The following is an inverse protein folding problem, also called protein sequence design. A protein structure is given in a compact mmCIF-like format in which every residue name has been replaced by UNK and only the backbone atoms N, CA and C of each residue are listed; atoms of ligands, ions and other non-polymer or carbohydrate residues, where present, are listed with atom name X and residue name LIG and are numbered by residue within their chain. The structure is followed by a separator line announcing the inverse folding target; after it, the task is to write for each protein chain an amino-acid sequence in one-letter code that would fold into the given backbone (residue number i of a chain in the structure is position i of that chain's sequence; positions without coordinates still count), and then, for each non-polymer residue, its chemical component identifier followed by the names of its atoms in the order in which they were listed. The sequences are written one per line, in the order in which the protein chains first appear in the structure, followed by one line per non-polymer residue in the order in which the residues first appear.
data_IF_303729747850
#
_entry.id   IF_303729747850
#
_cell.length_a   1.000
_cell.length_b   1.000
_cell.length_c   1.000
_cell.angle_alpha   90.00
_cell.angle_beta   90.00
_cell.angle_gamma   90.00
#
_symmetry.space_group_name_H-M   'P 1'
#
loop_
_entity.id
_entity.type
_entity.pdbx_description
1 polymer ?
#
# COMPACT_ATOMS: atom_id res chain seq x y z
N UNK A 1 12.27 -67.95 -15.23
CA UNK A 1 14.23 -68.13 -14.99
C UNK A 1 14.57 -66.80 -15.68
N UNK A 2 15.21 -65.79 -14.66
CA UNK A 2 16.30 -64.52 -14.82
C UNK A 2 15.78 -63.78 -16.27
N UNK A 3 16.02 -62.53 -16.30
CA UNK A 3 17.57 -62.18 -15.72
C UNK A 3 16.82 -60.32 -15.42
N UNK A 4 17.27 -59.73 -14.14
CA UNK A 4 17.08 -58.72 -13.75
C UNK A 4 17.80 -57.77 -14.43
N UNK A 5 17.80 -56.53 -15.20
CA UNK A 5 18.39 -55.51 -16.08
C UNK A 5 17.93 -53.99 -15.14
N UNK A 6 18.60 -53.54 -13.88
CA UNK A 6 18.61 -52.24 -13.66
C UNK A 6 19.46 -51.27 -14.85
N UNK A 7 18.08 -50.50 -15.17
CA UNK A 7 19.21 -49.92 -16.30
C UNK A 7 18.81 -48.22 -15.51
N UNK A 8 19.99 -47.74 -14.97
CA UNK A 8 20.49 -46.38 -14.18
C UNK A 8 21.03 -45.97 -15.35
N UNK A 9 20.29 -44.63 -15.80
CA UNK A 9 21.16 -43.92 -17.01
C UNK A 9 19.82 -42.70 -17.01
N UNK A 10 20.67 -41.65 -16.61
CA UNK A 10 20.53 -39.92 -16.92
C UNK A 10 19.48 -39.06 -16.31
N UNK A 11 20.46 -38.17 -15.48
CA UNK A 11 19.40 -36.98 -15.21
C UNK A 11 19.96 -36.17 -16.52
N UNK A 12 18.80 -35.64 -17.30
CA UNK A 12 19.14 -34.38 -17.60
C UNK A 12 18.37 -33.14 -17.15
N UNK A 13 18.70 -31.95 -16.32
CA UNK A 13 17.77 -31.10 -16.15
C UNK A 13 17.84 -30.21 -17.73
N UNK A 14 16.42 -29.98 -17.89
CA UNK A 14 15.94 -29.39 -19.38
C UNK A 14 16.08 -27.95 -18.38
N UNK A 15 17.37 -27.05 -18.75
CA UNK A 15 16.86 -25.35 -19.05
C UNK A 15 16.30 -24.82 -20.22
N UNK A 16 15.80 -23.78 -19.87
CA UNK A 16 15.76 -22.19 -20.57
C UNK A 16 13.57 -22.52 -20.61
N UNK A 17 13.66 -21.52 -20.16
CA UNK A 17 12.05 -20.66 -20.32
C UNK A 17 12.01 -19.39 -19.96
N UNK A 18 12.78 -18.36 -19.78
CA UNK A 18 12.60 -17.18 -19.90
C UNK A 18 11.21 -16.57 -18.68
N UNK A 19 11.60 -15.85 -17.28
CA UNK A 19 11.37 -14.46 -16.66
C UNK A 19 12.04 -13.88 -16.67
N UNK A 20 12.66 -12.78 -17.65
CA UNK A 20 14.09 -11.34 -17.62
C UNK A 20 12.94 -10.54 -16.34
N UNK A 21 12.91 -11.41 -15.30
CA UNK A 21 12.30 -10.01 -13.99
C UNK A 21 13.48 -9.50 -13.67
N UNK A 22 13.81 -7.73 -13.78
CA UNK A 22 14.63 -6.55 -13.35
C UNK A 22 15.58 -7.10 -12.18
N UNK A 23 16.46 -6.74 -12.12
CA UNK A 23 17.40 -5.94 -12.33
C UNK A 23 17.10 -5.06 -10.86
N UNK A 24 17.98 -5.04 -9.88
CA UNK A 24 19.43 -4.83 -9.26
C UNK A 24 20.09 -4.61 -8.53
N UNK A 25 20.81 -5.19 -8.08
CA UNK A 25 22.30 -4.78 -6.90
C UNK A 25 21.28 -4.03 -5.88
N UNK A 26 21.75 -5.24 -4.61
CA UNK A 26 22.42 -5.04 -3.60
C UNK A 26 22.60 -3.00 -2.90
N UNK A 27 21.58 -2.97 -2.40
CA UNK A 27 22.10 -1.43 -1.56
C UNK A 27 22.02 -2.19 0.11
N UNK A 28 22.91 -2.17 0.54
CA UNK A 28 22.77 -1.93 2.01
C UNK A 28 23.11 -0.69 2.89
N UNK A 29 21.60 -0.10 3.28
CA UNK A 29 21.61 0.75 3.88
C UNK A 29 21.32 2.19 3.30
N UNK A 30 19.88 2.79 3.17
CA UNK A 30 19.39 3.78 3.61
C UNK A 30 18.52 4.27 5.15
N UNK A 31 19.17 4.50 5.78
CA UNK A 31 18.44 5.29 6.73
C UNK A 31 17.98 6.24 6.92
N UNK A 32 16.73 6.33 5.94
CA UNK A 32 16.32 7.88 5.69
C UNK A 32 15.35 7.71 7.23
N UNK A 33 15.32 9.07 7.94
CA UNK A 33 14.68 9.18 9.02
C UNK A 33 12.73 8.94 8.94
N UNK A 34 12.82 7.63 9.41
CA UNK A 34 11.26 7.38 8.28
C UNK A 34 10.09 8.27 9.15
N UNK A 35 9.61 9.03 8.08
CA UNK A 35 8.66 9.48 8.13
C UNK A 35 7.73 8.73 9.02
N UNK A 36 6.21 9.36 9.50
CA UNK A 36 5.73 9.02 9.96
C UNK A 36 4.74 7.39 9.38
N UNK A 37 5.13 7.34 8.19
CA UNK A 37 4.76 6.34 7.39
C UNK A 37 5.61 4.88 7.57
N UNK A 38 6.99 5.02 7.53
CA UNK A 38 8.09 3.90 7.41
C UNK A 38 8.22 3.90 5.52
N UNK A 39 8.87 2.63 6.06
CA UNK A 39 8.68 2.06 4.52
C UNK A 39 7.70 1.00 4.27
N UNK A 40 7.46 1.30 2.81
CA UNK A 40 6.76 0.32 1.98
C UNK A 40 7.10 -1.45 1.92
N UNK A 41 6.23 -2.10 3.15
CA UNK A 41 7.13 -3.38 3.27
C UNK A 41 6.48 -4.24 1.77
N UNK A 42 7.61 -4.77 1.93
CA UNK A 42 8.05 -6.09 0.44
C UNK A 42 6.37 -7.11 0.26
N UNK A 43 6.24 -7.34 -0.47
CA UNK A 43 4.85 -8.07 -0.93
C UNK A 43 3.55 -7.83 0.13
N UNK A 44 3.16 -6.59 0.08
CA UNK A 44 2.43 -6.43 0.51
C UNK A 44 0.82 -5.68 -0.24
N UNK A 45 1.16 -6.18 -0.94
CA UNK A 45 -0.23 -5.84 -2.22
C UNK A 45 -1.98 -6.23 -1.78
N UNK A 46 -1.92 -7.04 -0.73
CA UNK A 46 -3.28 -6.99 -0.13
C UNK A 46 -3.71 -5.98 1.10
N UNK A 47 -2.49 -5.42 1.36
CA UNK A 47 -2.45 -5.19 2.40
C UNK A 47 -2.68 -3.66 1.87
N UNK A 48 -1.94 -3.37 1.21
CA UNK A 48 -1.82 -1.85 0.38
C UNK A 48 -3.71 -1.86 -0.36
N UNK A 49 -4.19 -2.79 -1.03
CA UNK A 49 -6.08 -2.80 -1.36
C UNK A 49 -6.46 -2.81 -0.33
N UNK A 50 -6.43 -3.20 1.02
CA UNK A 50 -7.13 -3.08 2.28
C UNK A 50 -7.38 -1.61 2.38
N UNK A 51 -5.89 -1.03 2.70
CA UNK A 51 -5.28 0.38 2.72
C UNK A 51 -6.21 1.36 1.74
N UNK A 52 -6.03 1.00 0.71
CA UNK A 52 -7.03 2.08 -0.64
C UNK A 52 -8.87 1.97 -0.16
N UNK A 53 -9.20 0.25 0.17
CA UNK A 53 -10.35 0.20 0.59
C UNK A 53 -10.81 0.96 1.49
N UNK A 54 -10.10 1.18 2.86
CA UNK A 54 -10.23 1.89 4.27
C UNK A 54 -10.10 3.01 4.30
N UNK A 55 -8.84 3.93 3.64
CA UNK A 55 -9.24 5.07 3.09
C UNK A 55 -10.33 5.78 2.17
N UNK A 56 -10.79 4.93 1.21
CA UNK A 56 -11.70 5.61 0.47
C UNK A 56 -12.97 5.17 0.86
N UNK A 57 -13.45 3.75 2.09
CA UNK A 57 -14.49 4.08 2.31
C UNK A 57 -14.72 4.89 4.03
N UNK A 58 -13.52 5.16 4.22
CA UNK A 58 -14.04 5.87 5.37
C UNK A 58 -13.96 7.44 5.42
N UNK A 59 -12.80 7.64 4.14
CA UNK A 59 -13.14 9.18 3.92
C UNK A 59 -13.59 10.05 3.09
N UNK A 60 -14.01 9.53 1.90
CA UNK A 60 -14.45 10.00 0.65
C UNK A 60 -16.19 10.31 1.12
N UNK A 61 -16.50 10.18 1.60
CA UNK A 61 -17.83 10.89 2.54
C UNK A 61 -18.13 12.21 2.87
N UNK A 62 -16.55 12.74 3.15
CA UNK A 62 -16.47 14.36 3.19
C UNK A 62 -15.09 14.42 2.42
N UNK A 63 -14.06 13.84 2.35
CA UNK A 63 -12.62 14.30 1.11
C UNK A 63 -12.86 13.73 -0.42
N UNK A 64 -14.22 13.76 -0.84
CA UNK A 64 -13.89 13.56 -2.26
C UNK A 64 -13.89 14.88 -3.41
N UNK A 65 -13.67 14.71 -4.51
CA UNK A 65 -13.28 15.62 -5.38
C UNK A 65 -15.17 15.79 -5.52
N UNK A 66 -15.90 14.74 -5.53
CA UNK A 66 -17.32 15.09 -6.10
C UNK A 66 -18.52 15.84 -4.49
N UNK A 67 -17.89 16.22 -3.56
CA UNK A 67 -18.48 16.65 -2.72
C UNK A 67 -17.98 18.63 -2.58
N UNK A 68 -18.86 19.28 -3.05
CA UNK A 68 -18.36 20.76 -3.08
C UNK A 68 -19.62 21.68 -2.06
N UNK A 69 -18.95 22.62 -1.60
CA UNK A 69 -19.52 23.07 -0.45
C UNK A 69 -19.21 22.50 1.20
N UNK A 70 -19.32 23.49 1.85
CA UNK A 70 -19.21 23.21 3.19
C UNK A 70 -20.38 22.03 3.72
N UNK A 71 -21.45 22.22 3.36
CA UNK A 71 -22.51 21.33 3.73
C UNK A 71 -22.23 20.11 3.30
N UNK A 72 -22.04 19.88 1.58
CA UNK A 72 -21.43 18.49 1.11
C UNK A 72 -20.73 17.66 1.99
N UNK A 73 -19.09 18.54 2.51
CA UNK A 73 -18.15 18.08 3.02
C UNK A 73 -18.41 17.55 4.41
N UNK A 74 -19.24 17.91 5.18
CA UNK A 74 -19.16 18.08 6.63
C UNK A 74 -18.35 19.14 7.03
N UNK A 75 -17.96 20.39 6.32
CA UNK A 75 -17.23 21.14 7.09
C UNK A 75 -15.74 21.00 6.52
N UNK A 76 -15.15 19.87 6.23
CA UNK A 76 -13.99 18.99 5.61
C UNK A 76 -13.63 20.18 5.00
N UNK A 77 -12.46 20.29 4.76
CA UNK A 77 -11.63 21.91 3.91
C UNK A 77 -11.74 21.14 2.26
N UNK A 78 -11.81 22.19 1.73
CA UNK A 78 -11.62 22.52 -0.28
C UNK A 78 -10.71 21.96 -0.75
N UNK A 79 -10.59 21.38 -1.35
CA UNK A 79 -8.86 21.00 -2.52
C UNK A 79 -8.63 19.14 -1.31
N UNK A 80 -9.13 19.64 0.13
CA UNK A 80 -8.82 17.96 0.60
C UNK A 80 -9.65 17.06 0.17
N UNK A 81 -8.78 15.84 -0.97
CA UNK A 81 -9.32 15.33 -1.92
C UNK A 81 -8.83 13.93 -1.66
N UNK A 82 -9.47 12.95 -1.18
CA UNK A 82 -8.32 11.32 -0.81
C UNK A 82 -9.38 10.38 -1.83
N UNK A 83 -9.98 10.97 -2.95
CA UNK A 83 -10.58 10.38 -4.30
C UNK A 83 -9.14 10.53 -5.15
N UNK A 84 -8.63 11.43 -5.31
CA UNK A 84 -7.51 12.24 -6.06
C UNK A 84 -5.95 11.67 -5.61
N UNK A 85 -5.54 10.52 -6.41
CA UNK A 85 -4.73 9.85 -6.80
C UNK A 85 -2.73 10.74 -6.51
N UNK A 86 -3.24 11.99 -7.36
CA UNK A 86 -2.21 12.70 -7.28
C UNK A 86 -1.91 13.66 -5.68
N UNK A 87 -3.05 14.29 -5.14
CA UNK A 87 -3.71 14.24 -3.93
C UNK A 87 -2.74 13.79 -2.98
N UNK A 88 -2.92 12.69 -3.01
CA UNK A 88 -3.26 11.01 -2.07
C UNK A 88 -1.57 10.90 -2.05
N UNK A 89 -0.77 11.30 -3.17
CA UNK A 89 0.73 10.93 -2.97
C UNK A 89 1.62 12.09 -2.57
N UNK A 90 1.04 13.05 -3.03
CA UNK A 90 1.87 14.79 -2.66
C UNK A 90 1.52 15.11 -1.11
N UNK A 91 0.43 14.36 -0.48
CA UNK A 91 0.22 14.76 1.21
C UNK A 91 -0.33 13.00 2.10
N UNK A 92 0.70 12.07 1.46
CA UNK A 92 0.45 10.91 2.23
C UNK A 92 0.53 11.40 3.54
N UNK A 93 1.65 11.70 4.15
CA UNK A 93 2.53 11.81 5.41
C UNK A 93 1.82 12.63 5.98
N UNK A 94 0.83 13.77 6.16
CA UNK A 94 -0.19 14.75 6.34
C UNK A 94 -1.81 13.59 6.34
N UNK A 95 -1.88 13.38 5.24
CA UNK A 95 -3.28 12.24 5.52
C UNK A 95 -2.83 11.36 7.17
N UNK A 96 -1.91 10.72 6.84
CA UNK A 96 -1.82 10.16 8.00
C UNK A 96 -1.53 10.41 9.20
N UNK A 97 -0.61 11.55 9.35
CA UNK A 97 -0.95 12.20 10.73
C UNK A 97 -2.05 12.44 11.09
N UNK A 98 -3.30 13.07 10.26
CA UNK A 98 -3.86 13.47 10.62
C UNK A 98 -5.47 12.35 10.99
N UNK A 99 -5.29 11.16 10.25
CA UNK A 99 -5.73 9.96 10.62
C UNK A 99 -5.18 9.41 11.98
N UNK A 100 -3.55 9.46 12.54
CA UNK A 100 -3.55 9.02 13.50
C UNK A 100 -3.83 10.05 14.70
N UNK A 101 -3.78 11.55 14.46
CA UNK A 101 -4.31 12.22 15.52
C UNK A 101 -5.78 11.86 15.80
N UNK A 102 -6.12 11.02 14.78
CA UNK A 102 -7.76 10.69 14.89
C UNK A 102 -9.19 11.90 15.84
N UNK A 103 -8.74 12.72 15.39
CA UNK A 103 -9.69 13.96 15.66
C UNK A 103 -10.43 14.31 14.67
N UNK A 104 -10.71 13.67 13.67
CA UNK A 104 -11.54 14.43 12.36
C UNK A 104 -13.06 14.20 12.92
N UNK A 105 -13.68 14.91 12.49
CA UNK A 105 -15.25 14.95 12.72
C UNK A 105 -15.98 14.33 11.45
N UNK A 106 -17.00 13.83 11.71
CA UNK A 106 -17.92 13.49 13.39
C UNK A 106 -17.25 12.16 13.38
N UNK A 107 -16.40 11.13 12.60
CA UNK A 107 -15.91 9.93 12.76
C UNK A 107 -15.27 9.44 14.20
N UNK A 108 -14.32 10.63 14.62
CA UNK A 108 -12.80 10.50 15.43
C UNK A 108 -12.11 9.05 14.77
N UNK A 109 -11.55 8.70 16.00
CA UNK A 109 -10.71 7.76 15.68
C UNK A 109 -10.70 6.35 14.82
N UNK A 110 -9.93 5.76 13.55
CA UNK A 110 -10.68 4.74 13.39
C UNK A 110 -9.43 3.80 14.40
N UNK A 111 -10.12 2.27 13.90
CA UNK A 111 -9.58 1.04 14.60
C UNK A 111 -7.61 1.15 14.20
N UNK A 112 -7.34 0.59 15.20
CA UNK A 112 -5.92 0.25 14.98
C UNK A 112 -5.19 -0.46 13.82
N UNK A 113 -6.03 -1.21 13.36
CA UNK A 113 -5.77 -2.14 12.24
C UNK A 113 -5.80 -1.65 11.16
N UNK A 114 -7.63 -0.65 10.82
CA UNK A 114 -7.38 -0.11 9.99
C UNK A 114 -6.28 1.69 9.49
N UNK A 115 -6.34 2.16 10.59
CA UNK A 115 -4.98 2.98 10.68
C UNK A 115 -3.84 2.27 10.10
N UNK A 116 -3.72 0.83 10.55
CA UNK A 116 -2.40 0.42 10.11
C UNK A 116 -2.18 0.01 8.47
N UNK A 117 -3.41 -0.61 8.01
CA UNK A 117 -3.68 -0.16 6.78
C UNK A 117 -3.57 0.23 5.73
N UNK A 118 -3.76 1.55 5.90
CA UNK A 118 -4.10 2.91 5.57
C UNK A 118 -2.70 3.17 5.57
N UNK A 119 -1.64 3.30 6.17
CA UNK A 119 -0.38 3.71 6.44
C UNK A 119 0.27 2.95 5.64
N UNK A 120 0.52 1.20 5.21
CA UNK A 120 0.95 1.08 4.46
C UNK A 120 0.90 1.18 3.23
N UNK A 121 -0.38 1.50 2.72
CA UNK A 121 -0.87 1.88 1.42
C UNK A 121 -0.50 3.67 0.79
N UNK A 122 -0.63 4.21 2.12
CA UNK A 122 0.11 5.90 1.50
C UNK A 122 1.94 5.81 1.95
N UNK A 123 2.41 4.66 2.61
CA UNK A 123 3.86 4.38 2.22
C UNK A 123 4.10 3.56 0.93
N UNK A 124 3.00 3.34 0.34
CA UNK A 124 3.37 2.84 -0.90
C UNK A 124 3.42 3.67 -2.31
N UNK A 125 2.63 4.66 -2.38
CA UNK A 125 2.22 5.68 -2.93
C UNK A 125 3.37 6.53 -2.97
N UNK A 126 4.33 6.36 -2.33
CA UNK A 126 5.07 7.79 -2.03
C UNK A 126 6.65 7.69 -2.69
N UNK A 127 6.75 6.29 -3.47
CA UNK A 127 7.66 5.59 -3.72
C UNK A 127 7.96 5.92 -5.13
#
# INVERSE_FOLDING_TARGET
MRVRTIFLLCLAPFVIGSLQGCGDESNPGGGGEDGPLGACPPDSAAEQAAGLEALQGNCNICHSTTKVGAAARANAPEGVNVDDEAYVSGNAEKIFEEIDEGEMPPTGRLQDATVESIRIYLACETQ
#
